data_IF_318131031356
#
_entry.id   IF_318131031356
#
_cell.length_a   1.000
_cell.length_b   1.000
_cell.length_c   1.000
_cell.angle_alpha   90.00
_cell.angle_beta   90.00
_cell.angle_gamma   90.00
#
_symmetry.space_group_name_H-M   'P 1'
#
loop_
_entity.id
_entity.type
_entity.pdbx_description
1 polymer ?
#
# COMPACT_ATOMS: atom_id res chain seq x y z
N UNK A 1 -0.67 -15.70 -1.44
CA UNK A 1 -1.20 -16.40 -2.25
C UNK A 1 -0.14 -15.79 -3.49
N UNK A 2 0.04 -15.00 -4.11
CA UNK A 2 1.10 -14.28 -5.24
C UNK A 2 1.60 -15.02 -4.98
N UNK A 3 2.18 -14.80 -3.88
CA UNK A 3 3.87 -15.65 -3.91
C UNK A 3 4.17 -16.92 -4.04
N UNK A 4 2.59 -17.91 -3.38
CA UNK A 4 2.62 -18.92 -3.76
C UNK A 4 2.63 -19.55 -5.31
N UNK A 5 1.41 -18.97 -6.38
CA UNK A 5 1.36 -19.08 -7.44
C UNK A 5 2.76 -18.55 -8.49
N UNK A 6 3.49 -17.68 -7.79
CA UNK A 6 4.49 -17.07 -8.64
C UNK A 6 5.90 -17.75 -7.71
N UNK A 7 5.83 -19.07 -7.05
CA UNK A 7 7.02 -20.13 -6.79
C UNK A 7 7.59 -19.26 -5.85
N UNK A 8 7.27 -18.12 -5.10
CA UNK A 8 8.56 -17.25 -4.29
C UNK A 8 8.64 -17.32 -3.24
N UNK A 9 9.06 -16.98 -2.22
CA UNK A 9 9.07 -17.43 -0.60
C UNK A 9 8.89 -16.18 -0.10
N UNK A 10 7.76 -16.67 0.67
CA UNK A 10 6.73 -15.55 1.62
C UNK A 10 7.85 -15.06 2.61
N UNK A 11 7.25 -13.85 3.63
CA UNK A 11 7.64 -13.23 4.50
C UNK A 11 8.41 -12.20 4.27
N UNK A 12 10.00 -11.57 5.22
CA UNK A 12 10.56 -10.34 4.79
C UNK A 12 12.14 -10.55 4.11
N UNK A 13 12.18 -11.24 2.40
CA UNK A 13 12.82 -11.39 2.07
C UNK A 13 13.98 -10.43 1.01
N UNK A 14 14.47 -10.53 0.59
CA UNK A 14 15.19 -9.66 -0.35
C UNK A 14 14.50 -9.86 -1.45
N UNK A 15 13.98 -9.33 -2.75
CA UNK A 15 13.39 -9.44 -4.24
C UNK A 15 12.10 -9.92 -4.49
N UNK A 16 10.98 -9.16 -3.02
CA UNK A 16 9.99 -9.77 -3.08
C UNK A 16 8.89 -9.64 -4.20
N UNK A 17 9.34 -8.19 -5.43
CA UNK A 17 8.45 -7.93 -6.17
C UNK A 17 8.84 -9.07 -7.34
N UNK A 18 7.91 -9.61 -7.77
CA UNK A 18 7.72 -10.30 -9.35
C UNK A 18 7.82 -9.57 -10.72
N UNK A 19 7.59 -8.13 -10.44
CA UNK A 19 7.92 -7.66 -11.50
C UNK A 19 9.02 -6.90 -12.04
N UNK A 20 10.21 -6.59 -11.07
CA UNK A 20 11.12 -6.17 -11.07
C UNK A 20 12.03 -6.48 -9.48
N UNK A 21 13.59 -6.06 -9.81
CA UNK A 21 14.47 -6.27 -8.67
C UNK A 21 14.62 -5.36 -7.74
N UNK A 22 13.53 -4.96 -7.41
CA UNK A 22 13.24 -4.30 -6.04
C UNK A 22 14.08 -4.93 -4.62
N UNK A 23 15.12 -3.91 -4.23
CA UNK A 23 15.84 -4.35 -3.14
C UNK A 23 14.98 -4.59 -1.25
N UNK A 24 14.39 -5.09 -0.98
CA UNK A 24 13.45 -4.33 0.58
C UNK A 24 14.73 -4.55 1.34
N UNK A 25 15.82 -4.79 1.20
CA UNK A 25 17.39 -5.11 2.33
C UNK A 25 17.70 -3.62 1.82
N UNK A 26 17.62 -2.88 1.09
CA UNK A 26 18.80 -1.73 0.61
C UNK A 26 17.78 -0.03 1.35
N UNK A 27 17.75 0.00 2.33
CA UNK A 27 17.12 0.92 3.20
C UNK A 27 17.57 2.28 2.66
N UNK A 28 18.62 2.47 2.51
CA UNK A 28 19.53 3.82 2.42
C UNK A 28 18.90 4.13 0.68
N UNK A 29 18.24 3.11 -0.52
CA UNK A 29 18.40 3.19 -1.30
C UNK A 29 16.47 3.51 -1.82
N UNK A 30 15.65 2.91 -0.65
CA UNK A 30 14.46 2.86 -0.66
C UNK A 30 13.67 4.02 -1.31
N UNK A 31 14.18 5.64 -0.84
CA UNK A 31 13.31 6.50 -1.43
C UNK A 31 14.05 7.59 -2.41
N UNK A 32 15.30 6.78 -2.64
CA UNK A 32 15.89 7.47 -3.83
C UNK A 32 16.03 6.82 -5.12
N UNK A 33 15.81 5.77 -5.05
CA UNK A 33 15.47 5.09 -6.50
C UNK A 33 14.74 4.38 -6.84
N UNK A 34 14.18 4.97 -8.13
CA UNK A 34 12.97 4.82 -8.33
C UNK A 34 12.76 3.75 -9.07
N UNK A 35 14.07 3.45 -10.23
CA UNK A 35 14.26 2.41 -11.05
C UNK A 35 14.63 1.37 -10.88
N UNK A 36 14.17 -0.02 -10.50
CA UNK A 36 15.05 -0.98 -10.48
C UNK A 36 14.57 -2.02 -11.36
N UNK A 37 15.82 -2.91 -12.04
CA UNK A 37 15.96 -3.79 -12.68
C UNK A 37 14.36 -4.84 -12.86
N UNK A 38 14.15 -5.04 -14.46
CA UNK A 38 12.72 -5.44 -14.83
C UNK A 38 13.46 -7.50 -14.12
N UNK A 39 12.18 -7.82 -13.70
CA UNK A 39 12.59 -9.33 -13.35
C UNK A 39 12.48 -10.16 -14.93
N UNK A 40 12.89 -10.68 -15.69
CA UNK A 40 12.96 -11.16 -16.43
C UNK A 40 12.26 -12.79 -16.25
N UNK A 41 12.47 -13.38 -15.56
CA UNK A 41 12.03 -14.64 -15.05
C UNK A 41 11.78 -14.43 -13.97
N UNK A 42 11.39 -15.82 -13.82
CA UNK A 42 11.16 -16.42 -12.25
C UNK A 42 11.81 -17.95 -11.82
N UNK A 43 12.95 -17.92 -12.26
CA UNK A 43 14.10 -19.18 -12.37
C UNK A 43 14.21 -19.78 -10.22
N UNK A 44 13.59 -20.78 -10.61
CA UNK A 44 13.48 -21.68 -8.86
C UNK A 44 14.96 -21.21 -8.44
N UNK A 45 15.54 -21.35 -7.35
CA UNK A 45 16.87 -21.13 -7.01
C UNK A 45 17.63 -19.74 -7.50
N UNK A 46 16.99 -18.87 -7.99
CA UNK A 46 17.26 -16.86 -8.19
C UNK A 46 16.65 -16.44 -6.99
N UNK A 47 16.74 -15.01 -6.88
CA UNK A 47 16.20 -14.08 -6.43
C UNK A 47 15.00 -13.88 -5.79
N UNK A 48 14.64 -14.76 -4.90
CA UNK A 48 13.34 -15.21 -4.13
C UNK A 48 12.49 -15.88 -4.28
N UNK A 49 12.90 -16.55 -5.89
CA UNK A 49 11.89 -17.85 -6.29
C UNK A 49 12.64 -19.13 -5.26
N UNK A 50 11.97 -19.91 -4.97
CA UNK A 50 11.69 -21.38 -3.87
C UNK A 50 11.60 -22.46 -5.02
N UNK A 51 10.14 -21.95 -6.00
CA UNK A 51 9.46 -23.36 -6.42
C UNK A 51 8.98 -22.85 -8.14
N UNK A 52 8.59 -23.54 -8.42
CA UNK A 52 8.13 -23.44 -10.21
C UNK A 52 6.66 -22.70 -9.90
N UNK A 53 6.82 -21.77 -11.38
CA UNK A 53 5.87 -21.03 -11.45
C UNK A 53 4.63 -21.77 -11.83
N UNK A 54 3.33 -21.84 -10.40
CA UNK A 54 2.33 -22.18 -11.23
C UNK A 54 1.09 -20.90 -12.61
N UNK A 55 1.47 -19.90 -12.21
CA UNK A 55 0.72 -19.14 -13.00
C UNK A 55 2.06 -18.04 -14.10
N UNK A 56 1.50 -18.50 -15.24
CA UNK A 56 2.20 -17.15 -16.00
C UNK A 56 2.15 -15.53 -15.40
N UNK A 57 3.47 -15.30 -15.30
CA UNK A 57 3.25 -13.64 -14.69
C UNK A 57 2.83 -12.68 -15.24
N UNK A 58 2.31 -12.82 -16.70
CA UNK A 58 1.85 -11.92 -17.49
C UNK A 58 -0.01 -12.29 -17.13
N UNK A 59 0.00 -13.44 -16.53
CA UNK A 59 -1.31 -13.57 -16.35
C UNK A 59 -2.40 -13.52 -15.08
N UNK A 60 -0.93 -12.86 -14.34
CA UNK A 60 -1.27 -12.39 -12.76
C UNK A 60 -2.32 -11.12 -13.30
N UNK A 61 -3.49 -10.74 -12.28
CA UNK A 61 -4.35 -9.70 -12.25
C UNK A 61 -3.07 -9.37 -10.55
N UNK A 62 -3.33 -7.99 -10.93
CA UNK A 62 -2.77 -7.05 -9.68
C UNK A 62 -4.25 -6.81 -8.79
N UNK A 63 -3.45 -6.96 -7.37
CA UNK A 63 -4.94 -7.07 -6.55
C UNK A 63 -4.85 -5.42 -6.06
N UNK A 64 -5.74 -4.37 -7.19
CA UNK A 64 -5.25 -3.49 -7.13
C UNK A 64 -6.42 -2.82 -6.10
N UNK A 65 -7.58 -3.72 -5.19
CA UNK A 65 -7.60 -3.28 -3.81
C UNK A 65 -7.16 -3.43 -2.63
N UNK A 66 -6.27 -4.59 -2.61
CA UNK A 66 -5.49 -5.24 -1.24
C UNK A 66 -4.13 -3.85 -1.65
N UNK A 67 -3.42 -3.81 -2.85
CA UNK A 67 -2.47 -1.87 -2.75
C UNK A 67 -3.20 -1.39 -2.42
N UNK A 68 -4.57 -0.69 -2.71
CA UNK A 68 -5.37 0.75 -1.98
C UNK A 68 -5.60 0.53 -0.52
N UNK A 69 -5.95 -0.77 0.11
CA UNK A 69 -6.12 -0.95 1.52
C UNK A 69 -4.81 -0.88 2.36
N UNK A 70 -3.87 -1.06 1.68
CA UNK A 70 -2.10 -1.20 2.37
C UNK A 70 -2.18 -0.11 2.24
N UNK A 71 -2.14 0.92 1.11
CA UNK A 71 -1.54 2.31 1.06
C UNK A 71 -2.58 3.30 2.04
N UNK A 72 -3.96 3.03 2.09
CA UNK A 72 -4.53 3.86 3.19
C UNK A 72 -4.14 3.29 4.90
N UNK A 73 -3.55 2.32 4.94
CA UNK A 73 -3.62 1.59 6.25
C UNK A 73 -2.40 2.32 6.66
N UNK A 74 -1.14 2.54 5.45
CA UNK A 74 -0.09 2.99 5.90
C UNK A 74 -0.30 5.05 6.50
N UNK A 75 -0.89 5.84 5.31
CA UNK A 75 -1.65 7.00 5.47
C UNK A 75 -1.85 7.30 6.55
N UNK A 76 -3.26 6.58 7.00
CA UNK A 76 -3.61 6.84 8.98
C UNK A 76 -2.40 5.98 9.95
N UNK A 77 -1.91 5.32 9.28
CA UNK A 77 -1.06 5.03 10.44
C UNK A 77 0.05 6.02 10.76
N UNK A 78 0.30 6.82 9.60
CA UNK A 78 1.74 7.84 9.95
C UNK A 78 0.82 9.19 10.36
N UNK A 79 -0.56 9.56 10.19
CA UNK A 79 -1.05 10.62 10.99
C UNK A 79 -1.03 10.65 12.17
N UNK A 80 -0.72 12.27 12.97
CA UNK A 80 -0.71 12.38 14.66
C UNK A 80 -1.77 11.68 14.77
N UNK A 81 -1.65 10.71 16.09
CA UNK A 81 -2.92 10.83 17.17
C UNK A 81 -4.02 11.22 17.61
N UNK A 82 -2.45 12.64 18.01
CA UNK A 82 -3.12 13.87 18.77
C UNK A 82 -3.52 15.04 18.14
N UNK A 83 -3.23 14.97 16.35
CA UNK A 83 -3.60 16.14 15.72
C UNK A 83 -5.27 16.21 15.75
N UNK A 84 -5.98 17.38 15.10
CA UNK A 84 -7.50 17.72 14.61
C UNK A 84 -7.77 16.71 13.68
N UNK A 85 -6.71 16.26 12.81
CA UNK A 85 -7.50 15.48 11.68
C UNK A 85 -7.56 14.17 11.86
N UNK A 86 -7.01 13.32 12.87
CA UNK A 86 -7.33 12.11 13.67
C UNK A 86 -8.55 12.10 14.63
N UNK A 87 -8.57 13.47 15.65
CA UNK A 87 -10.21 13.77 16.20
C UNK A 87 -11.39 13.92 15.16
N UNK A 88 -11.29 14.05 14.29
CA UNK A 88 -11.84 13.95 12.93
C UNK A 88 -12.27 13.13 11.81
N UNK A 89 -11.38 12.30 12.87
CA UNK A 89 -11.34 10.34 11.74
C UNK A 89 -12.74 9.90 12.77
N UNK A 90 -12.18 9.49 14.22
CA UNK A 90 -13.40 9.29 14.69
C UNK A 90 -14.23 9.93 15.17
N UNK A 91 -14.25 10.87 14.55
CA UNK A 91 -16.18 11.67 14.64
C UNK A 91 -16.60 10.99 13.17
N UNK A 92 -16.26 10.77 12.42
CA UNK A 92 -16.55 10.68 10.95
C UNK A 92 -16.76 8.66 11.22
N UNK A 93 -16.31 8.34 11.84
CA UNK A 93 -16.40 6.78 11.87
C UNK A 93 -16.61 6.22 13.10
N UNK A 94 -17.67 6.97 13.98
CA UNK A 94 -18.42 6.21 15.61
C UNK A 94 -18.33 4.74 15.34
N UNK A 95 -18.67 4.13 14.28
CA UNK A 95 -18.33 2.69 14.51
C UNK A 95 -17.30 1.87 13.97
N UNK A 96 -16.27 2.45 13.93
CA UNK A 96 -15.29 2.14 13.74
C UNK A 96 -14.68 2.58 15.64
N UNK A 97 -13.82 1.64 16.38
CA UNK A 97 -12.90 2.12 17.06
C UNK A 97 -11.61 2.72 17.30
N UNK A 98 -11.47 3.43 18.24
CA UNK A 98 -9.92 3.95 17.84
C UNK A 98 -8.88 3.37 17.67
N UNK A 99 -8.69 2.15 18.06
CA UNK A 99 -7.84 1.20 18.10
C UNK A 99 -7.91 0.59 16.73
N UNK A 100 -9.06 0.06 15.67
CA UNK A 100 -8.99 0.04 14.56
C UNK A 100 -8.45 1.45 13.27
N UNK A 101 -9.04 2.69 13.98
CA UNK A 101 -8.24 3.61 13.13
C UNK A 101 -7.23 4.17 13.09
N UNK A 102 -6.15 3.60 14.32
CA UNK A 102 -4.96 3.37 14.35
C UNK A 102 -4.62 2.93 13.70
N UNK A 103 -5.04 1.55 13.60
CA UNK A 103 -4.62 0.20 12.97
C UNK A 103 -5.11 0.60 11.10
N UNK A 104 -5.03 1.88 10.91
CA UNK A 104 -5.59 1.59 9.88
C UNK A 104 -6.93 0.39 8.99
N UNK A 105 -7.26 0.13 9.98
CA UNK A 105 -8.64 -0.97 9.01
C UNK A 105 -9.82 -0.25 8.92
N UNK A 106 -9.50 -0.31 7.36
CA UNK A 106 -11.16 0.31 7.15
C UNK A 106 -11.40 -0.63 5.62
N UNK A 107 -12.15 -0.59 5.32
CA UNK A 107 -13.53 -0.84 4.13
C UNK A 107 -12.97 -0.44 3.05
N UNK A 108 -13.03 -0.82 1.63
CA UNK A 108 -13.72 -0.39 0.38
C UNK A 108 -14.25 0.92 0.72
N UNK A 109 -15.38 1.15 1.11
CA UNK A 109 -16.78 2.02 1.30
C UNK A 109 -16.21 3.29 2.18
N UNK A 110 -15.24 2.58 3.10
CA UNK A 110 -14.37 3.89 4.35
C UNK A 110 -13.64 4.16 3.72
N UNK A 111 -12.70 3.77 2.78
CA UNK A 111 -11.47 4.77 1.99
C UNK A 111 -12.22 5.74 1.18
N UNK A 112 -13.67 4.62 0.70
CA UNK A 112 -14.07 6.22 -0.47
C UNK A 112 -14.57 7.87 -0.20
N UNK A 113 -15.15 7.06 1.42
CA UNK A 113 -16.08 8.23 1.86
C UNK A 113 -14.64 9.18 2.75
N UNK A 114 -13.64 8.39 2.93
CA UNK A 114 -12.61 9.25 3.55
C UNK A 114 -11.52 10.23 2.32
N UNK A 115 -11.51 9.72 1.22
CA UNK A 115 -10.63 10.03 0.22
C UNK A 115 -11.40 11.51 -0.87
N UNK A 116 -13.24 11.58 -0.49
CA UNK A 116 -14.36 12.71 -1.23
C UNK A 116 -14.63 13.35 -0.23
N UNK A 117 -13.82 12.79 0.72
CA UNK A 117 -14.54 14.14 2.33
C UNK A 117 -13.48 15.75 2.09
N UNK A 118 -14.32 16.70 1.22
CA UNK A 118 -13.48 17.94 2.04
C UNK A 118 -12.95 18.29 2.99
N UNK A 119 -14.08 18.10 4.25
CA UNK A 119 -13.92 18.59 5.25
C UNK A 119 -12.45 17.74 6.13
N UNK A 120 -12.11 16.52 5.95
CA UNK A 120 -11.03 16.14 6.53
C UNK A 120 -9.45 16.94 5.98
N UNK A 121 -9.61 17.63 4.80
CA UNK A 121 -8.73 18.51 4.71
C UNK A 121 -8.87 19.91 5.54
N UNK A 122 -9.68 20.62 5.73
CA UNK A 122 -9.22 21.07 6.24
C UNK A 122 -9.36 21.18 7.90
N UNK A 123 -8.93 20.04 8.51
CA UNK A 123 -8.68 19.63 9.55
C UNK A 123 -7.34 18.92 9.48
N UNK A 124 -6.45 19.00 8.41
CA UNK A 124 -5.29 19.09 8.44
C UNK A 124 -4.16 20.27 8.35
N UNK A 125 -2.77 19.98 8.59
CA UNK A 125 -2.27 21.09 8.55
C UNK A 125 -1.16 20.55 6.97
N UNK A 126 -0.22 21.49 6.30
CA UNK A 126 -0.01 21.48 5.02
C UNK A 126 0.64 20.05 4.32
N UNK A 127 1.72 19.44 5.49
CA UNK A 127 2.34 18.41 5.44
C UNK A 127 1.20 17.26 4.71
N UNK A 128 -0.11 17.04 5.61
CA UNK A 128 -0.88 15.98 5.89
C UNK A 128 -1.55 16.47 4.52
N UNK A 129 -2.05 17.31 4.59
CA UNK A 129 -2.75 17.93 3.07
C UNK A 129 -2.01 17.70 1.68
N UNK A 130 -1.11 17.96 1.64
CA UNK A 130 0.43 17.22 0.74
C UNK A 130 0.33 15.84 0.43
N UNK A 131 0.23 14.85 1.59
CA UNK A 131 0.39 13.07 1.94
C UNK A 131 -0.89 12.83 1.54
N UNK A 132 -2.16 13.70 1.87
CA UNK A 132 -3.26 13.25 1.25
C UNK A 132 -3.56 13.41 -0.21
N UNK A 133 -3.24 14.16 -0.78
CA UNK A 133 -3.10 14.52 -2.27
C UNK A 133 -2.07 13.85 -2.73
N UNK A 134 -0.66 13.34 -2.52
CA UNK A 134 -0.42 12.64 -3.09
C UNK A 134 -0.47 11.43 -3.24
N UNK A 135 -1.55 10.95 -2.21
CA UNK A 135 -2.12 9.67 -1.95
C UNK A 135 -3.36 9.36 -2.69
N UNK A 136 -4.32 10.31 -3.30
CA UNK A 136 -5.33 10.84 -3.80
C UNK A 136 -4.74 9.84 -5.54
N UNK A 137 -3.77 10.80 -5.84
CA UNK A 137 -3.35 10.62 -6.82
C UNK A 137 -2.63 9.06 -7.30
N UNK A 138 -1.92 8.26 -6.46
CA UNK A 138 -1.79 7.60 -6.31
C UNK A 138 -3.02 5.88 -6.09
N UNK A 139 -3.53 6.51 -5.74
CA UNK A 139 -5.00 5.61 -5.67
C UNK A 139 -5.65 5.86 -7.20
N UNK A 140 -5.65 6.74 -7.76
CA UNK A 140 -6.29 6.70 -9.37
C UNK A 140 -5.69 5.85 -10.44
N UNK A 141 -4.24 6.24 -10.09
CA UNK A 141 -2.78 4.64 -10.93
C UNK A 141 -3.76 3.60 -10.84
N UNK A 142 -4.30 2.73 -9.61
CA UNK A 142 -4.97 1.70 -9.15
C UNK A 142 -6.01 1.80 -9.90
N UNK A 143 -6.70 2.33 -10.52
CA UNK A 143 -8.58 2.38 -11.06
C UNK A 143 -9.51 3.29 -10.12
N UNK A 144 -10.23 3.86 -10.93
CA UNK A 144 -10.89 4.88 -10.40
C UNK A 144 -12.34 4.06 -9.46
N UNK A 145 -13.31 4.19 -9.06
CA UNK A 145 -14.44 3.45 -8.28
C UNK A 145 -15.87 3.76 -8.97
#
# INVERSE_FOLDING_TARGET
MLTMLLGQQAGYTKYPCFLCLWDSRARDLHWTKTDWSLRGALTPGEKNVINTTLVPPKKVLLPYLHIKLGLMKKFIKSLPKDAECFRYLCSKFPKLSEVKLKGGVFTGSGIRKLLSDPLLSETMGDKEKEARNSFKESVRVFGEY
#
